data_IF_658162477877
#
_entry.id   IF_658162477877
#
_cell.length_a   1.000
_cell.length_b   1.000
_cell.length_c   1.000
_cell.angle_alpha   90.00
_cell.angle_beta   90.00
_cell.angle_gamma   90.00
#
_symmetry.space_group_name_H-M   'P 1'
#
loop_
_entity.id
_entity.type
_entity.pdbx_description
1 polymer ?
#
# COMPACT_ATOMS: atom_id res chain seq x y z
N UNK A 1 -10.72 -4.78 16.95
CA UNK A 1 -11.15 -6.43 16.70
C UNK A 1 -10.48 -6.50 15.65
N UNK A 2 -9.93 -7.93 15.10
CA UNK A 2 -9.49 -8.22 13.60
C UNK A 2 -10.74 -7.53 12.63
N UNK A 3 -9.50 -6.94 11.50
CA UNK A 3 -10.51 -6.55 10.65
C UNK A 3 -9.97 -7.76 9.46
N UNK A 4 -11.24 -8.62 8.83
CA UNK A 4 -10.82 -9.11 7.70
C UNK A 4 -11.15 -8.45 6.49
N UNK A 5 -10.08 -8.98 5.54
CA UNK A 5 -10.33 -8.63 4.36
C UNK A 5 -10.40 -9.67 3.48
N UNK A 6 -11.10 -10.24 2.74
CA UNK A 6 -11.05 -11.44 2.03
C UNK A 6 -10.52 -12.78 2.14
N UNK A 7 -11.06 -12.77 3.43
CA UNK A 7 -10.20 -14.45 4.28
C UNK A 7 -8.98 -14.38 4.87
N UNK A 8 -8.10 -13.44 4.06
CA UNK A 8 -6.81 -13.01 5.45
C UNK A 8 -7.12 -11.96 6.43
N UNK A 9 -7.08 -12.50 7.72
CA UNK A 9 -6.69 -11.37 8.72
C UNK A 9 -5.97 -10.88 8.74
N UNK A 10 -5.89 -9.42 9.10
CA UNK A 10 -4.61 -8.43 9.64
C UNK A 10 -4.14 -9.23 11.06
N UNK A 11 -3.37 -9.95 11.41
CA UNK A 11 -3.19 -10.50 12.16
C UNK A 11 -3.19 -9.18 13.68
N UNK A 12 -4.05 -9.42 14.56
CA UNK A 12 -3.68 -7.85 15.70
C UNK A 12 -1.75 -7.88 16.27
N UNK A 13 -1.28 -8.91 15.86
CA UNK A 13 0.51 -8.73 16.13
C UNK A 13 0.91 -7.70 15.25
N UNK A 14 0.91 -8.62 14.09
CA UNK A 14 0.86 -7.78 12.33
C UNK A 14 0.57 -6.12 12.92
N UNK A 15 -0.80 -5.72 12.95
CA UNK A 15 -0.85 -4.42 13.06
C UNK A 15 -0.57 -3.62 14.16
N UNK A 16 -0.17 -4.10 15.51
CA UNK A 16 0.25 -3.13 16.38
C UNK A 16 1.75 -3.26 16.27
N UNK A 17 2.58 -4.03 15.21
CA UNK A 17 4.01 -4.23 14.99
C UNK A 17 3.86 -2.61 13.66
N UNK A 18 3.44 -2.93 12.84
CA UNK A 18 3.40 -1.78 11.70
C UNK A 18 2.78 -0.19 12.33
N UNK A 19 2.08 0.11 13.92
CA UNK A 19 2.26 0.59 14.31
C UNK A 19 2.79 1.30 14.99
N UNK A 20 3.65 0.61 15.63
CA UNK A 20 5.03 1.15 16.50
C UNK A 20 5.97 1.41 14.99
N UNK A 21 6.24 0.66 14.21
CA UNK A 21 6.78 1.10 12.88
C UNK A 21 6.48 2.47 12.23
N UNK A 22 5.51 2.72 11.94
CA UNK A 22 4.88 3.83 11.72
C UNK A 22 5.22 5.09 12.67
N UNK A 23 5.04 4.84 14.22
CA UNK A 23 5.38 5.96 15.33
C UNK A 23 6.62 5.89 15.35
N UNK A 24 7.72 5.46 15.38
CA UNK A 24 9.11 5.13 15.58
C UNK A 24 9.44 6.21 14.08
N UNK A 25 9.12 5.88 12.81
CA UNK A 25 9.64 6.98 11.69
C UNK A 25 8.83 8.57 11.60
N UNK A 26 7.83 8.78 12.02
CA UNK A 26 7.30 9.90 12.35
C UNK A 26 8.05 10.51 13.63
N UNK A 27 8.19 9.68 14.53
CA UNK A 27 9.15 10.09 15.88
C UNK A 27 10.57 10.66 15.25
N UNK A 28 11.13 10.17 14.48
CA UNK A 28 12.28 10.28 14.18
C UNK A 28 12.43 11.45 12.93
N UNK A 29 11.31 11.56 12.02
CA UNK A 29 10.95 12.61 11.27
C UNK A 29 10.75 14.24 11.58
N UNK A 30 9.75 14.25 12.89
CA UNK A 30 9.45 15.58 13.68
C UNK A 30 9.65 15.54 15.17
N UNK A 31 10.65 15.01 15.77
CA UNK A 31 11.53 15.01 16.69
C UNK A 31 10.43 15.68 17.95
N UNK A 32 10.62 16.36 18.81
CA UNK A 32 9.92 16.81 19.56
C UNK A 32 8.51 17.42 19.40
N UNK A 33 7.95 17.79 18.28
CA UNK A 33 7.02 18.29 17.75
C UNK A 33 6.27 16.77 17.60
N UNK A 34 6.15 15.42 17.68
CA UNK A 34 5.83 14.23 17.83
C UNK A 34 4.84 14.03 19.20
N UNK A 35 5.74 14.97 20.02
CA UNK A 35 4.87 14.46 21.34
C UNK A 35 3.49 15.31 21.73
N UNK A 36 3.66 16.45 21.06
CA UNK A 36 2.50 17.17 20.87
C UNK A 36 1.42 16.55 20.13
N UNK A 37 1.60 16.23 18.81
CA UNK A 37 0.59 15.61 18.18
C UNK A 37 0.58 14.11 19.00
N UNK A 38 1.37 13.43 19.49
CA UNK A 38 0.98 12.08 19.94
C UNK A 38 0.17 12.36 21.42
N UNK A 39 -0.41 13.18 21.92
CA UNK A 39 -1.07 13.77 22.89
C UNK A 39 -2.38 13.97 22.52
N UNK A 40 -2.60 13.72 21.01
CA UNK A 40 -3.77 14.43 20.67
C UNK A 40 -4.31 12.87 20.15
N UNK A 41 -5.21 12.41 20.77
CA UNK A 41 -6.13 10.62 20.46
C UNK A 41 -6.85 10.73 19.40
N UNK A 42 -7.24 11.65 18.77
CA UNK A 42 -7.90 11.60 17.56
C UNK A 42 -6.75 11.89 16.13
N UNK A 43 -5.79 12.51 16.76
CA UNK A 43 -4.38 12.06 15.32
C UNK A 43 -3.69 10.53 15.81
N UNK A 44 -3.79 10.03 17.03
CA UNK A 44 -3.24 8.59 16.99
C UNK A 44 -4.40 7.53 16.59
N UNK A 45 -5.50 8.22 16.38
CA UNK A 45 -6.58 7.04 15.93
C UNK A 45 -6.41 6.89 14.58
N UNK A 46 -6.68 8.11 13.88
CA UNK A 46 -6.21 8.52 12.40
C UNK A 46 -4.93 7.25 11.51
N UNK A 47 -3.89 7.80 12.81
CA UNK A 47 -2.43 7.44 11.72
C UNK A 47 -2.94 5.90 12.00
N UNK A 48 -3.65 5.13 12.99
CA UNK A 48 -3.57 3.83 13.24
C UNK A 48 -4.53 3.53 12.21
N UNK A 49 -5.77 3.99 11.95
CA UNK A 49 -6.67 3.61 11.09
C UNK A 49 -6.07 3.96 9.42
N UNK A 50 -5.13 4.64 8.72
CA UNK A 50 -4.30 4.72 8.17
C UNK A 50 -3.00 3.63 7.95
N UNK A 51 -2.89 3.09 8.77
CA UNK A 51 -1.95 1.89 8.75
C UNK A 51 -2.55 0.42 8.71
N UNK A 52 -3.75 1.06 9.14
CA UNK A 52 -4.93 -0.43 8.70
C UNK A 52 -5.08 -0.44 7.43
N UNK A 53 -5.48 0.99 6.56
CA UNK A 53 -5.58 0.63 5.71
C UNK A 53 -4.29 0.23 4.63
N UNK A 54 -3.65 0.72 4.85
CA UNK A 54 -2.61 -0.04 4.09
C UNK A 54 -1.61 -1.47 4.06
N UNK A 55 -2.21 -1.77 5.41
CA UNK A 55 -2.09 -2.88 5.39
C UNK A 55 -3.42 -4.32 4.71
N UNK A 56 -4.10 -3.72 4.53
CA UNK A 56 -5.18 -4.24 3.78
C UNK A 56 -5.24 -3.88 2.09
N UNK A 57 -4.74 -2.90 1.60
CA UNK A 57 -4.03 -2.96 0.26
C UNK A 57 -2.99 -3.33 -0.21
N UNK A 58 -1.88 -3.68 1.15
CA UNK A 58 -0.75 -4.61 0.44
C UNK A 58 -1.54 -6.32 0.79
N UNK A 59 -2.40 -6.01 1.75
CA UNK A 59 -2.66 -7.82 1.88
C UNK A 59 -3.60 -8.41 0.67
N UNK A 60 -4.43 -7.27 0.08
CA UNK A 60 -5.33 -7.64 -1.35
C UNK A 60 -4.58 -7.67 -2.34
N UNK A 61 -3.34 -6.86 -2.85
CA UNK A 61 -2.55 -7.08 -3.65
C UNK A 61 -1.60 -8.39 -3.58
N UNK A 62 -1.20 -8.79 -2.45
CA UNK A 62 -0.43 -10.46 -2.23
C UNK A 62 -1.17 -11.36 -2.90
N UNK A 63 -2.60 -10.86 -2.44
CA UNK A 63 -3.33 -12.42 -2.79
C UNK A 63 -3.59 -12.41 -4.39
N UNK A 64 -4.27 -10.81 -4.74
CA UNK A 64 -4.64 -11.15 -6.14
C UNK A 64 -2.85 -11.58 -6.85
N UNK A 65 -2.10 -10.83 -7.31
CA UNK A 65 -0.44 -11.74 -7.45
C UNK A 65 -0.78 -12.78 -6.94
N UNK A 66 -0.38 -13.40 -6.15
CA UNK A 66 -0.67 -15.10 -5.83
C UNK A 66 -1.79 -16.26 -6.62
N UNK A 67 -2.97 -15.43 -6.93
CA UNK A 67 -3.96 -15.54 -7.82
C UNK A 67 -3.87 -15.56 -9.19
N UNK A 68 -2.90 -14.74 -9.44
CA UNK A 68 -2.50 -14.63 -10.97
C UNK A 68 -1.19 -15.42 -11.50
N UNK A 69 -0.80 -15.95 -9.94
CA UNK A 69 0.69 -16.54 -10.15
C UNK A 69 1.66 -15.87 -10.00
N UNK A 70 1.56 -14.16 -9.90
CA UNK A 70 2.49 -13.92 -10.06
C UNK A 70 3.53 -14.16 -8.45
N UNK A 71 4.64 -14.14 -8.79
CA UNK A 71 5.37 -14.68 -7.43
C UNK A 71 6.84 -13.93 -8.02
N UNK A 72 7.53 -13.30 -7.59
CA UNK A 72 9.24 -12.61 -7.51
C UNK A 72 9.89 -14.36 -7.12
N UNK A 73 10.80 -14.50 -7.61
CA UNK A 73 12.28 -15.59 -6.51
C UNK A 73 13.04 -14.79 -6.39
N UNK A 74 13.80 -15.32 -5.63
CA UNK A 74 14.74 -15.08 -4.91
C UNK A 74 16.39 -14.39 -5.76
N UNK A 75 16.07 -15.20 -7.06
CA UNK A 75 17.22 -15.18 -7.68
C UNK A 75 16.59 -13.63 -8.85
N UNK A 76 15.66 -13.33 -9.11
CA UNK A 76 15.09 -12.44 -9.71
C UNK A 76 15.57 -10.89 -9.18
N UNK A 77 15.67 -11.15 -7.67
CA UNK A 77 15.80 -9.99 -6.51
C UNK A 77 17.25 -9.91 -6.50
N UNK A 78 18.00 -10.93 -6.49
CA UNK A 78 19.31 -10.98 -6.74
C UNK A 78 19.86 -10.42 -7.89
N UNK A 79 19.09 -10.46 -9.34
CA UNK A 79 19.95 -10.02 -10.37
C UNK A 79 19.26 -8.69 -10.17
N UNK A 80 17.88 -8.29 -9.89
CA UNK A 80 17.74 -7.18 -9.96
C UNK A 80 18.52 -5.90 -8.95
N UNK A 81 18.88 -6.07 -7.86
CA UNK A 81 20.26 -6.29 -7.17
C UNK A 81 21.49 -5.80 -7.82
N UNK A 82 21.96 -6.84 -8.85
CA UNK A 82 23.23 -6.53 -9.51
C UNK A 82 23.13 -6.09 -10.06
N UNK A 83 21.58 -5.75 -11.29
CA UNK A 83 21.49 -4.94 -12.44
C UNK A 83 21.61 -2.83 -12.32
N UNK A 84 21.44 -2.95 -10.68
CA UNK A 84 21.42 -1.71 -9.88
C UNK A 84 22.58 -1.47 -10.39
N UNK A 85 22.98 -0.21 -11.27
CA UNK A 85 23.85 0.72 -11.41
C UNK A 85 24.37 1.40 -10.51
N UNK A 86 24.06 1.50 -8.90
CA UNK A 86 24.35 2.32 -7.91
C UNK A 86 25.35 1.33 -6.76
N UNK A 87 24.97 0.49 -7.53
CA UNK A 87 25.52 -0.98 -6.48
C UNK A 87 26.77 -1.33 -7.20
N UNK A 88 27.26 -1.27 -8.37
CA UNK A 88 28.67 -1.02 -9.07
C UNK A 88 29.52 -0.47 -8.97
N UNK A 89 30.96 -1.04 -8.99
CA UNK A 89 31.86 -0.42 -9.09
C UNK A 89 32.82 -0.87 -10.23
N UNK A 90 32.86 0.09 -11.15
CA UNK A 90 33.40 -0.13 -12.62
C UNK A 90 32.44 -1.14 -13.17
N UNK A 91 31.05 -1.23 -13.18
CA UNK A 91 30.66 -1.85 -14.20
C UNK A 91 30.60 -3.39 -13.34
N UNK A 92 30.92 -3.80 -12.38
CA UNK A 92 30.46 -4.59 -11.71
C UNK A 92 30.24 -4.65 -10.31
N UNK A 93 29.10 -5.60 -9.67
CA UNK A 93 28.82 -5.63 -8.44
C UNK A 93 29.48 -5.56 -7.35
N UNK A 94 29.55 -4.32 -6.58
CA UNK A 94 30.25 -4.42 -5.48
C UNK A 94 29.52 -4.14 -3.65
N UNK A 95 29.94 -5.35 -3.35
CA UNK A 95 28.89 -6.00 -1.89
C UNK A 95 29.15 -4.15 -0.81
N UNK A 96 30.36 -3.76 -1.09
CA UNK A 96 30.62 -3.15 0.38
C UNK A 96 29.68 -1.77 -0.12
N UNK A 97 29.41 -1.09 -1.41
CA UNK A 97 28.99 -0.27 -1.87
C UNK A 97 27.75 -0.19 -1.71
N UNK A 98 27.06 -1.49 -2.31
CA UNK A 98 25.10 -2.51 -1.42
C UNK A 98 24.98 -1.83 -0.36
N UNK A 99 26.17 -2.81 0.66
CA UNK A 99 25.58 -2.27 1.81
C UNK A 99 25.68 -0.76 2.52
N UNK A 100 26.77 -0.70 2.06
CA UNK A 100 26.66 1.09 2.59
C UNK A 100 25.18 1.70 1.92
N UNK A 101 25.07 1.44 0.87
CA UNK A 101 24.21 2.44 0.55
C UNK A 101 22.55 2.15 1.15
N UNK A 102 22.46 0.38 1.68
CA UNK A 102 21.46 0.61 1.94
C UNK A 102 21.67 0.76 3.73
N UNK A 103 22.72 0.53 4.32
CA UNK A 103 22.80 1.20 5.50
C UNK A 103 22.66 2.71 5.82
N UNK A 104 23.17 3.50 4.63
CA UNK A 104 22.86 4.82 4.72
C UNK A 104 21.11 5.29 4.79
N UNK A 105 20.25 4.23 4.37
CA UNK A 105 19.25 4.80 3.97
C UNK A 105 18.18 3.74 5.54
N UNK A 106 18.93 3.49 6.28
CA UNK A 106 18.60 3.14 8.08
C UNK A 106 17.74 1.25 7.27
N UNK A 107 18.27 1.06 6.40
CA UNK A 107 17.95 -0.69 5.99
C UNK A 107 19.21 -1.70 6.61
N UNK A 108 18.29 -2.97 6.54
CA UNK A 108 19.19 -4.12 6.47
C UNK A 108 19.63 -4.34 4.96
N UNK A 109 20.02 -5.26 4.12
CA UNK A 109 20.60 -5.87 3.04
C UNK A 109 19.23 -6.66 2.73
N UNK A 110 18.79 -7.62 3.87
CA UNK A 110 17.40 -8.29 3.68
C UNK A 110 16.41 -7.54 3.43
N UNK A 111 15.94 -6.48 4.32
CA UNK A 111 14.95 -5.50 4.49
C UNK A 111 14.76 -4.94 3.02
N UNK A 112 16.06 -4.48 2.55
CA UNK A 112 16.23 -3.51 0.99
C UNK A 112 15.68 -5.02 0.11
N UNK A 113 15.87 -5.96 0.29
CA UNK A 113 15.80 -7.06 -0.24
C UNK A 113 14.47 -7.61 -0.38
N UNK A 114 13.36 -7.39 0.67
CA UNK A 114 12.44 -7.52 0.87
C UNK A 114 11.31 -6.54 0.39
N UNK A 115 11.82 -4.74 0.15
CA UNK A 115 11.19 -4.28 -0.24
C UNK A 115 11.24 -4.20 -1.75
N UNK A 116 12.02 -4.61 -2.39
CA UNK A 116 12.28 -4.61 -3.63
C UNK A 116 11.70 -5.83 -4.12
N UNK A 117 11.77 -6.90 -3.86
CA UNK A 117 10.47 -8.33 -4.02
C UNK A 117 9.61 -7.66 -4.46
N UNK A 118 9.24 -7.01 -3.10
CA UNK A 118 7.22 -6.29 -3.29
C UNK A 118 7.38 -5.11 -4.09
N UNK A 119 8.26 -4.47 -4.34
CA UNK A 119 8.58 -3.44 -5.67
C UNK A 119 8.34 -4.08 -6.83
N UNK A 120 8.87 -5.48 -7.10
CA UNK A 120 9.02 -5.95 -8.63
C UNK A 120 7.65 -6.78 -8.86
N UNK A 121 7.13 -7.31 -7.06
CA UNK A 121 5.62 -7.75 -7.70
C UNK A 121 4.77 -6.96 -7.93
N UNK A 122 4.59 -5.48 -7.63
CA UNK A 122 3.16 -4.52 -7.56
C UNK A 122 4.04 -4.62 -9.05
N UNK A 123 5.29 -4.14 -9.89
CA UNK A 123 5.50 -4.07 -11.47
C UNK A 123 4.75 -5.12 -12.29
N UNK A 124 4.84 -5.94 -12.05
CA UNK A 124 4.60 -7.43 -12.34
C UNK A 124 3.62 -7.32 -12.42
N UNK A 125 2.39 -7.48 -11.47
CA UNK A 125 0.61 -7.10 -11.44
C UNK A 125 0.57 -6.18 -12.08
N UNK A 126 1.11 -4.90 -11.99
CA UNK A 126 0.28 -3.49 -13.20
C UNK A 126 0.50 -4.37 -14.25
N UNK A 127 2.36 -4.54 -14.95
CA UNK A 127 2.31 -5.50 -16.25
C UNK A 127 1.37 -6.14 -16.86
N UNK A 128 0.68 -7.17 -15.80
CA UNK A 128 0.11 -8.07 -15.98
C UNK A 128 -1.53 -7.32 -16.27
N UNK A 129 -1.69 -6.09 -15.72
CA UNK A 129 -3.44 -5.36 -16.27
C UNK A 129 -3.42 -4.70 -17.61
N UNK A 130 -2.23 -4.32 -17.51
CA UNK A 130 -1.63 -2.91 -18.47
C UNK A 130 -1.77 -3.68 -19.57
N UNK A 131 -0.96 -5.30 -19.46
CA UNK A 131 -1.01 -6.26 -20.97
C UNK A 131 -1.89 -6.64 -21.02
N UNK A 132 -3.24 -6.80 -19.92
CA UNK A 132 -4.07 -7.46 -20.42
C UNK A 132 -5.15 -6.83 -22.10
N UNK A 133 -4.93 -7.05 -22.89
CA UNK A 133 -6.23 -7.35 -23.91
C UNK A 133 -7.13 -7.70 -23.71
N UNK A 134 -7.65 -7.42 -23.05
CA UNK A 134 -9.13 -7.87 -22.24
C UNK A 134 -9.92 -8.40 -23.00
N UNK A 135 -10.26 -9.38 -23.18
CA UNK A 135 -11.29 -10.26 -23.69
C UNK A 135 -11.55 -11.67 -23.32
N UNK A 136 -12.20 -11.78 -22.43
CA UNK A 136 -13.30 -13.05 -22.14
C UNK A 136 -14.71 -12.06 -21.24
N UNK A 137 -15.78 -11.82 -21.89
CA UNK A 137 -17.15 -11.13 -21.69
C UNK A 137 -17.48 -11.88 -20.50
N UNK A 138 -17.40 -11.75 -19.19
CA UNK A 138 -17.19 -12.16 -18.40
C UNK A 138 -16.91 -12.48 -16.67
N UNK A 139 -15.42 -11.33 -16.49
CA UNK A 139 -14.81 -11.38 -15.11
C UNK A 139 -14.89 -10.10 -15.04
N UNK A 140 -15.33 -8.92 -15.59
CA UNK A 140 -14.88 -7.34 -15.26
C UNK A 140 -15.89 -6.89 -13.57
N UNK A 141 -16.83 -8.41 -13.86
CA UNK A 141 -17.59 -7.85 -12.67
C UNK A 141 -17.09 -7.97 -10.81
N UNK A 142 -15.74 -9.13 -11.11
CA UNK A 142 -15.65 -9.33 -9.60
C UNK A 142 -14.14 -7.75 -9.42
N UNK A 143 -13.96 -7.42 -10.37
CA UNK A 143 -12.64 -6.50 -10.13
C UNK A 143 -13.46 -5.39 -9.61
N UNK A 144 -14.41 -4.58 -10.89
CA UNK A 144 -15.76 -3.81 -10.46
C UNK A 144 -16.29 -4.10 -8.79
N UNK A 145 -16.41 -4.95 -8.72
CA UNK A 145 -16.84 -5.38 -7.45
C UNK A 145 -15.93 -5.14 -5.69
N UNK A 146 -14.23 -5.13 -6.25
CA UNK A 146 -13.31 -4.75 -5.95
C UNK A 146 -13.23 -3.55 -5.75
N UNK A 147 -13.14 -3.19 -6.57
CA UNK A 147 -12.48 -1.32 -6.49
C UNK A 147 -14.44 -0.66 -5.90
N UNK A 148 -15.67 -1.00 -6.17
CA UNK A 148 -16.46 -0.24 -5.69
C UNK A 148 -16.58 -0.75 -4.37
N UNK A 149 -15.91 -1.92 -3.51
CA UNK A 149 -16.34 -2.62 -2.36
C UNK A 149 -15.72 -1.38 -0.91
N UNK A 150 -14.78 -0.83 -1.31
CA UNK A 150 -13.95 0.57 -0.20
C UNK A 150 -14.36 1.85 -1.09
N UNK A 151 -15.33 2.11 -2.19
CA UNK A 151 -16.51 3.49 -2.36
C UNK A 151 -17.41 3.19 -2.06
N UNK A 152 -18.13 3.05 -0.61
CA UNK A 152 -19.17 3.67 0.09
C UNK A 152 -18.83 4.80 0.98
N UNK A 153 -18.02 6.00 0.34
CA UNK A 153 -18.42 7.59 0.99
C UNK A 153 -20.70 7.47 0.55
N UNK A 154 -21.20 7.43 1.79
CA UNK A 154 -22.20 8.18 1.47
C UNK A 154 -21.95 9.54 1.07
N UNK A 155 -21.95 9.70 -0.39
CA UNK A 155 -22.86 10.97 -0.68
C UNK A 155 -24.03 11.09 -1.09
N UNK A 156 -24.86 11.58 0.33
CA UNK A 156 -25.77 12.26 0.12
C UNK A 156 -25.92 13.59 -0.61
N UNK A 157 -25.68 14.00 -2.12
CA UNK A 157 -26.30 14.57 -3.25
C UNK A 157 -27.34 15.57 -2.61
N UNK A 158 -27.20 16.59 -1.83
CA UNK A 158 -27.92 17.67 -1.77
C UNK A 158 -28.23 18.00 -3.07
N UNK A 159 -29.25 17.74 -3.53
CA UNK A 159 -30.34 18.22 -4.63
C UNK A 159 -30.84 19.53 -4.47
N UNK A 160 -29.89 20.82 -4.65
CA UNK A 160 -30.19 21.77 -4.42
C UNK A 160 -31.14 22.55 -5.13
N UNK A 161 -31.00 21.68 -6.33
CA UNK A 161 -32.43 22.68 -7.41
C UNK A 161 -33.64 21.92 -7.37
N UNK A 162 -34.07 21.25 -6.30
CA UNK A 162 -35.32 21.10 -5.74
C UNK A 162 -35.75 21.94 -4.83
N UNK A 163 -35.15 23.19 -4.56
CA UNK A 163 -35.84 24.40 -3.24
C UNK A 163 -36.09 25.44 -4.30
N UNK A 164 -36.40 25.49 -5.76
CA UNK A 164 -36.49 26.32 -6.28
C UNK A 164 -37.85 26.31 -7.22
N UNK A 165 -38.72 24.99 -6.79
CA UNK A 165 -39.92 24.87 -7.48
C UNK A 165 -41.31 24.72 -6.32
N UNK A 166 -40.76 25.52 -5.75
CA UNK A 166 -42.45 25.45 -4.51
C UNK A 166 -42.60 27.00 -4.02
N UNK A 167 -41.96 27.69 -4.79
CA UNK A 167 -43.18 28.98 -4.45
C UNK A 167 -43.33 29.83 -5.80
N UNK A 168 -44.12 28.95 -6.32
CA UNK A 168 -45.28 29.21 -7.14
C UNK A 168 -46.37 28.32 -7.31
N UNK A 169 -47.86 29.05 -7.54
CA UNK A 169 -49.41 28.32 -6.93
C UNK A 169 -49.24 27.63 -5.54
N UNK A 170 -49.93 28.30 -4.40
CA UNK A 170 -51.00 28.98 -3.99
C UNK A 170 -51.28 30.07 -2.92
N UNK A 171 -51.23 31.46 -3.57
CA UNK A 171 -52.79 31.50 -4.31
C UNK A 171 -52.32 32.50 -4.91
#
# INVERSE_FOLDING_TARGET
MPQKVNGQEIGRGQFENAVASERNRMQQQLGDQFSELAANENYMKTMRQQVLNRLIDESLLDQYARELGLSISDEQVKQAIFQTQAFQTNGKFDNQRFSGIVAQMGMTTDQYAQALRNQLTTQQLINAIAGTDFMLPGESDQLAALVSQQRVVREATINVNALAAKTDRQR
#
